data_IF_843192121033
#
_entry.id   IF_843192121033
#
_cell.length_a   1.000
_cell.length_b   1.000
_cell.length_c   1.000
_cell.angle_alpha   90.00
_cell.angle_beta   90.00
_cell.angle_gamma   90.00
#
_symmetry.space_group_name_H-M   'P 1'
#
loop_
_entity.id
_entity.type
_entity.pdbx_description
1 polymer ?
#
# COMPACT_ATOMS: atom_id res chain seq x y z
N UNK A 1 27.81 37.76 -3.14
CA UNK A 1 27.50 38.34 -4.07
C UNK A 1 25.99 37.86 -4.21
N UNK A 2 24.94 38.70 -4.34
CA UNK A 2 23.41 38.32 -4.18
C UNK A 2 23.26 37.52 -5.44
N UNK A 3 22.08 37.06 -5.89
CA UNK A 3 21.14 36.92 -6.92
C UNK A 3 19.63 36.31 -6.64
N UNK A 4 18.61 36.48 -6.08
CA UNK A 4 17.94 36.31 -6.00
C UNK A 4 17.05 35.72 -7.41
N UNK A 5 15.54 35.19 -8.13
CA UNK A 5 14.27 35.36 -8.63
C UNK A 5 14.28 33.79 -8.29
N UNK A 6 13.20 33.49 -9.16
CA UNK A 6 12.07 34.19 -9.19
C UNK A 6 10.79 32.97 -9.28
N UNK A 7 9.82 33.27 -8.82
CA UNK A 7 8.39 32.53 -8.50
C UNK A 7 8.16 32.34 -9.98
N UNK A 8 7.14 31.32 -10.21
CA UNK A 8 6.28 31.20 -11.23
C UNK A 8 5.03 30.44 -10.72
N UNK A 9 4.13 30.88 -10.46
CA UNK A 9 2.67 30.43 -9.78
C UNK A 9 2.31 29.72 -11.10
N UNK A 10 1.82 28.72 -11.87
CA UNK A 10 0.39 28.35 -13.03
C UNK A 10 -0.24 27.77 -12.32
N UNK A 11 -1.41 28.50 -11.72
CA UNK A 11 -2.94 27.69 -11.57
C UNK A 11 -3.88 27.68 -12.74
N UNK A 12 -4.08 26.21 -12.66
CA UNK A 12 -4.97 25.97 -13.99
C UNK A 12 -6.34 25.10 -13.25
N UNK A 13 -7.13 25.66 -12.83
CA UNK A 13 -8.50 25.16 -12.54
C UNK A 13 -9.63 24.89 -13.80
N UNK A 14 -9.60 23.89 -14.18
CA UNK A 14 -10.54 23.52 -15.25
C UNK A 14 -11.67 22.66 -14.85
N UNK A 15 -13.18 23.10 -14.43
CA UNK A 15 -13.98 22.58 -13.97
C UNK A 15 -14.67 22.21 -15.38
N UNK A 16 -15.36 21.07 -15.14
CA UNK A 16 -15.92 20.62 -16.29
C UNK A 16 -17.21 19.81 -15.82
N UNK A 17 -18.71 20.25 -15.78
CA UNK A 17 -20.02 19.68 -15.10
C UNK A 17 -20.15 19.21 -16.58
N UNK A 18 -20.96 17.94 -16.39
CA UNK A 18 -21.25 17.43 -17.38
C UNK A 18 -22.77 16.69 -16.98
N UNK A 19 -24.01 16.96 -17.03
CA UNK A 19 -25.10 16.33 -16.99
C UNK A 19 -25.66 16.46 -17.87
N UNK A 20 -26.42 14.67 -18.34
CA UNK A 20 -27.24 14.69 -18.72
C UNK A 20 -27.63 12.89 -18.42
N UNK A 21 -28.42 12.03 -18.19
CA UNK A 21 -29.76 12.13 -17.99
C UNK A 21 -30.37 11.04 -19.03
N UNK A 22 -31.76 10.32 -18.08
CA UNK A 22 -32.47 9.78 -18.79
C UNK A 22 -31.98 7.56 -18.49
N UNK A 23 -32.80 6.94 -17.85
CA UNK A 23 -34.89 7.36 -17.78
C UNK A 23 -34.34 5.55 -18.29
N UNK A 24 -35.73 4.93 -17.32
CA UNK A 24 -36.11 3.80 -17.84
C UNK A 24 -35.69 2.63 -17.08
N UNK A 25 -36.28 2.56 -16.13
CA UNK A 25 -37.67 1.59 -15.44
C UNK A 25 -37.37 -0.31 -15.51
N UNK A 26 -37.54 -0.86 -14.60
CA UNK A 26 -37.82 -2.32 -14.66
C UNK A 26 -37.38 -2.77 -13.44
N UNK A 27 -38.45 -2.74 -12.40
CA UNK A 27 -38.58 -3.27 -11.09
C UNK A 27 -38.28 -4.61 -11.56
N UNK A 28 -37.94 -5.61 -10.53
CA UNK A 28 -37.91 -7.46 -10.19
C UNK A 28 -37.85 -7.35 -8.65
N UNK A 29 -38.92 -7.93 -8.11
CA UNK A 29 -38.99 -7.83 -6.48
C UNK A 29 -38.43 -9.20 -5.98
N UNK A 30 -37.79 -9.52 -5.26
CA UNK A 30 -37.62 -10.29 -4.53
C UNK A 30 -36.45 -11.31 -4.32
N UNK A 31 -35.77 -11.27 -3.39
CA UNK A 31 -34.79 -12.05 -2.64
C UNK A 31 -34.39 -11.95 -1.36
N UNK A 32 -35.04 -12.49 -0.36
CA UNK A 32 -34.98 -12.07 0.31
C UNK A 32 -33.20 -12.68 1.07
N UNK A 33 -32.62 -12.40 2.00
CA UNK A 33 -31.87 -12.47 3.12
C UNK A 33 -30.41 -13.91 2.47
N UNK A 34 -29.86 -13.14 2.46
CA UNK A 34 -28.51 -13.97 3.00
C UNK A 34 -27.78 -13.63 3.72
N UNK A 35 -27.95 -14.13 5.19
CA UNK A 35 -27.13 -14.07 6.15
C UNK A 35 -25.59 -13.72 6.02
N UNK A 36 -24.90 -12.96 5.81
CA UNK A 36 -23.80 -13.02 5.83
C UNK A 36 -22.86 -14.20 6.97
N UNK A 37 -22.41 -14.93 6.35
CA UNK A 37 -21.13 -16.03 7.22
C UNK A 37 -20.01 -14.79 7.40
N UNK A 38 -19.12 -15.57 8.40
CA UNK A 38 -17.94 -14.73 8.32
C UNK A 38 -17.12 -15.30 7.52
N UNK A 39 -16.68 -14.72 6.43
CA UNK A 39 -15.28 -15.35 5.75
C UNK A 39 -15.91 -15.05 4.06
N UNK A 40 -16.68 -13.07 3.75
CA UNK A 40 -15.63 -13.10 2.93
C UNK A 40 -14.57 -13.01 2.54
N UNK A 41 -13.67 -13.64 1.76
CA UNK A 41 -12.72 -12.82 1.21
C UNK A 41 -12.71 -12.03 0.20
N UNK A 42 -12.61 -11.02 0.38
CA UNK A 42 -12.77 -9.56 -0.13
C UNK A 42 -11.33 -10.50 -1.03
N UNK A 43 -11.85 -10.76 -2.49
CA UNK A 43 -10.90 -10.53 -3.66
C UNK A 43 -10.15 -9.49 -3.80
N UNK A 44 -8.96 -9.84 -3.23
CA UNK A 44 -8.01 -8.71 -3.76
C UNK A 44 -7.88 -8.14 -4.95
N UNK A 45 -8.80 -7.11 -5.13
CA UNK A 45 -8.19 -6.89 -6.80
C UNK A 45 -6.71 -5.63 -6.60
N UNK A 46 -6.08 -6.70 -8.01
CA UNK A 46 -4.75 -5.93 -8.22
C UNK A 46 -5.05 -4.68 -8.70
N UNK A 47 -4.44 -3.58 -7.84
CA UNK A 47 -4.44 -2.48 -8.23
C UNK A 47 -3.81 -2.11 -9.67
N UNK A 48 -4.28 -1.01 -10.32
CA UNK A 48 -3.13 -0.86 -12.14
C UNK A 48 -1.99 0.17 -11.63
N UNK A 49 -1.66 0.08 -10.29
CA UNK A 49 -0.69 1.05 -9.63
C UNK A 49 -0.06 0.09 -8.30
N UNK A 50 1.53 0.77 -8.75
CA UNK A 50 1.99 -0.33 -7.53
C UNK A 50 1.48 0.51 -5.83
N UNK A 51 1.37 -0.46 -5.40
CA UNK A 51 0.83 -0.14 -3.75
C UNK A 51 1.36 -1.11 -3.02
N UNK A 52 1.37 -0.36 -1.75
CA UNK A 52 1.89 -1.33 -0.53
C UNK A 52 0.96 -1.36 0.53
N UNK A 53 0.64 -2.73 0.83
CA UNK A 53 -0.49 -2.63 2.17
C UNK A 53 0.10 -2.96 3.64
N UNK A 54 -0.31 -3.62 4.54
CA UNK A 54 0.40 -3.88 5.74
C UNK A 54 -0.98 -4.65 6.10
N UNK A 55 -0.32 -5.76 7.14
CA UNK A 55 -1.72 -6.67 7.54
C UNK A 55 -0.71 -7.36 9.17
N UNK A 56 -1.21 -8.45 9.69
CA UNK A 56 -0.67 -9.27 10.40
C UNK A 56 -0.24 -10.03 10.16
N UNK A 57 -0.06 -10.85 8.74
CA UNK A 57 0.15 -11.92 8.40
C UNK A 57 0.42 -11.78 6.97
N UNK A 58 0.70 -12.72 6.36
CA UNK A 58 0.75 -13.09 4.50
C UNK A 58 1.06 -14.11 4.37
N UNK A 59 0.40 -14.84 3.52
CA UNK A 59 0.43 -16.14 2.39
C UNK A 59 1.71 -15.86 1.80
N UNK A 60 2.90 -16.66 1.89
CA UNK A 60 4.44 -16.93 0.86
C UNK A 60 4.10 -17.06 -0.24
N UNK A 61 3.03 -17.76 -0.64
CA UNK A 61 2.83 -18.47 -1.65
C UNK A 61 1.74 -16.97 -3.29
N UNK A 62 0.84 -16.77 -2.26
CA UNK A 62 -0.40 -15.87 -3.12
C UNK A 62 0.08 -14.31 -2.58
N UNK A 63 0.81 -14.34 -1.96
CA UNK A 63 1.03 -12.97 -1.16
C UNK A 63 -0.41 -12.19 -0.71
N UNK A 64 -1.45 -13.09 -0.57
CA UNK A 64 -2.46 -12.52 0.35
C UNK A 64 -1.96 -11.94 2.00
N UNK A 65 -3.18 -10.95 2.32
CA UNK A 65 -2.94 -10.34 3.16
C UNK A 65 -3.59 -10.42 4.17
N UNK A 66 -4.05 -10.58 5.45
CA UNK A 66 -4.51 -10.85 6.55
C UNK A 66 -4.69 -9.65 7.34
N UNK A 67 -6.07 -9.82 7.98
CA UNK A 67 -6.22 -8.42 8.58
C UNK A 67 -5.88 -6.88 8.52
N UNK A 68 -5.63 -6.25 7.00
CA UNK A 68 -5.24 -5.15 6.92
C UNK A 68 -5.74 -3.94 7.70
N UNK A 69 -4.91 -3.45 7.96
CA UNK A 69 -4.84 -2.10 8.77
C UNK A 69 -3.22 -1.30 8.64
N UNK A 70 -3.87 0.12 8.67
CA UNK A 70 -2.40 1.42 8.34
C UNK A 70 -2.21 1.51 10.42
N UNK A 71 -3.20 0.92 11.16
CA UNK A 71 -2.54 1.59 12.58
C UNK A 71 -2.08 -0.26 13.27
N UNK A 72 -1.52 -0.12 14.40
CA UNK A 72 -0.79 -1.35 14.89
C UNK A 72 -1.14 -1.13 16.02
N UNK A 73 -1.22 -1.50 17.81
CA UNK A 73 -0.52 -1.45 18.50
C UNK A 73 1.10 -2.11 18.75
N UNK A 74 1.53 -1.06 19.46
CA UNK A 74 3.15 -1.83 19.94
C UNK A 74 3.32 -3.36 20.47
N UNK A 75 3.84 -4.07 19.85
CA UNK A 75 4.20 -5.34 19.94
C UNK A 75 3.50 -6.55 19.27
N UNK A 76 2.28 -5.31 18.46
CA UNK A 76 1.62 -6.83 17.17
C UNK A 76 2.35 -6.99 16.23
N UNK A 77 2.07 -8.03 15.71
CA UNK A 77 2.33 -8.32 14.31
C UNK A 77 2.42 -7.17 12.99
N UNK A 78 3.39 -7.01 12.06
CA UNK A 78 3.34 -6.50 11.29
C UNK A 78 4.04 -6.96 10.11
N UNK A 79 3.07 -6.93 9.17
CA UNK A 79 4.37 -7.43 7.71
C UNK A 79 3.58 -6.40 6.79
N UNK A 80 3.96 -6.44 5.72
CA UNK A 80 3.84 -5.44 4.56
C UNK A 80 4.29 -6.02 3.45
N UNK A 81 3.15 -6.01 2.06
CA UNK A 81 3.31 -6.49 0.80
C UNK A 81 3.03 -5.37 0.47
N UNK A 82 3.46 -5.15 -1.06
CA UNK A 82 3.89 -4.79 -1.91
C UNK A 82 3.45 -5.15 -3.52
N UNK A 83 2.96 -4.64 -4.39
CA UNK A 83 1.99 -5.25 -5.71
C UNK A 83 3.33 -4.13 -7.00
N UNK A 84 4.10 -4.11 -7.78
CA UNK A 84 4.79 -3.30 -8.26
C UNK A 84 4.25 -3.44 -9.89
N UNK A 85 4.43 -2.22 -10.93
CA UNK A 85 3.95 -2.37 -11.87
C UNK A 85 4.72 -3.40 -12.75
N UNK A 86 6.09 -3.74 -12.68
CA UNK A 86 7.03 -4.04 -13.78
C UNK A 86 7.50 -5.33 -12.54
N UNK A 87 7.52 -6.86 -12.88
CA UNK A 87 8.59 -7.71 -12.84
C UNK A 87 10.09 -7.34 -12.11
N UNK A 88 10.55 -7.50 -10.71
CA UNK A 88 11.56 -7.40 -10.95
C UNK A 88 12.46 -8.51 -9.75
N UNK A 89 13.60 -8.63 -9.81
CA UNK A 89 14.51 -9.68 -8.84
C UNK A 89 14.42 -8.99 -7.98
N UNK A 90 14.39 -10.42 -6.91
CA UNK A 90 14.50 -9.95 -5.74
C UNK A 90 15.87 -9.36 -5.35
N UNK A 91 16.49 -10.11 -5.69
CA UNK A 91 18.22 -9.47 -5.47
C UNK A 91 18.07 -7.92 -5.60
N UNK A 92 17.41 -7.23 -6.37
CA UNK A 92 17.31 -6.08 -7.33
C UNK A 92 16.91 -5.13 -6.22
N UNK A 93 15.58 -5.53 -5.19
CA UNK A 93 15.04 -4.96 -4.28
C UNK A 93 15.28 -4.73 -3.01
N UNK A 94 15.49 -3.47 -2.40
CA UNK A 94 15.15 -3.38 -0.82
C UNK A 94 14.69 -2.83 -0.69
N UNK A 95 14.14 -2.92 0.93
CA UNK A 95 13.04 -2.72 1.47
C UNK A 95 13.56 -1.49 2.61
N UNK A 96 13.28 -0.23 2.77
CA UNK A 96 13.40 0.94 3.63
C UNK A 96 12.26 1.44 4.23
N UNK A 97 12.59 1.00 5.67
CA UNK A 97 11.97 1.93 6.88
C UNK A 97 12.42 3.15 7.55
N UNK A 98 11.59 3.96 7.29
CA UNK A 98 12.48 5.58 7.95
C UNK A 98 11.00 6.09 8.78
N UNK A 99 11.46 6.63 9.78
CA UNK A 99 10.72 7.43 10.67
C UNK A 99 11.79 8.88 10.53
N UNK A 100 10.66 9.85 10.52
CA UNK A 100 11.50 11.25 10.87
C UNK A 100 12.22 11.81 9.30
N UNK A 101 11.84 11.15 8.14
CA UNK A 101 13.06 11.17 7.32
C UNK A 101 14.33 10.86 7.60
N UNK A 102 14.81 9.70 8.68
CA UNK A 102 15.71 8.97 8.65
C UNK A 102 15.51 7.12 8.77
N UNK A 103 16.55 6.78 7.89
CA UNK A 103 16.25 5.58 7.66
C UNK A 103 17.10 4.46 8.63
N UNK A 104 15.75 3.85 9.65
CA UNK A 104 15.57 3.25 10.75
C UNK A 104 16.26 1.29 10.23
N UNK A 105 15.59 0.93 9.28
CA UNK A 105 16.42 -0.66 8.69
C UNK A 105 16.06 -0.56 7.30
N UNK A 106 17.29 -1.57 6.88
CA UNK A 106 16.83 -2.24 5.39
C UNK A 106 16.61 -3.35 5.72
N UNK A 107 15.53 -4.14 4.78
CA UNK A 107 15.18 -5.35 4.80
C UNK A 107 15.57 -5.44 3.22
N UNK A 108 15.87 -7.23 3.26
CA UNK A 108 15.77 -8.11 1.84
C UNK A 108 14.02 -8.30 1.63
N UNK A 109 13.42 -7.97 0.43
CA UNK A 109 12.03 -8.00 -0.31
C UNK A 109 12.03 -10.25 0.54
N UNK A 110 10.94 -10.56 1.12
CA UNK A 110 10.27 -11.99 0.45
C UNK A 110 9.78 -12.47 -0.84
N UNK A 111 10.42 -13.09 -1.72
CA UNK A 111 10.09 -13.67 -3.10
C UNK A 111 8.51 -13.97 -2.81
N UNK A 112 7.56 -13.45 -3.44
CA UNK A 112 6.34 -14.57 -3.07
C UNK A 112 5.57 -14.52 -4.81
N UNK A 113 5.10 -15.67 -5.39
CA UNK A 113 3.60 -15.41 -6.13
C UNK A 113 3.92 -14.92 -8.05
N UNK A 114 3.66 -14.07 -8.08
CA UNK A 114 3.88 -13.94 -9.49
C UNK A 114 4.68 -13.05 -10.41
N UNK A 115 6.03 -12.77 -9.14
CA UNK A 115 7.81 -11.74 -9.65
C UNK A 115 6.68 -10.44 -9.81
N UNK A 116 5.65 -10.11 -9.24
CA UNK A 116 5.36 -8.44 -8.96
C UNK A 116 4.94 -8.34 -7.67
N UNK A 117 4.75 -8.96 -6.58
CA UNK A 117 4.25 -8.73 -5.34
C UNK A 117 5.82 -9.25 -4.73
N UNK A 118 5.72 -8.72 -3.45
CA UNK A 118 6.75 -8.84 -2.53
C UNK A 118 6.32 -8.60 -1.14
N UNK A 119 7.11 -9.24 -0.46
CA UNK A 119 6.44 -9.05 1.14
C UNK A 119 7.43 -8.96 1.91
N UNK A 120 6.95 -8.62 3.48
CA UNK A 120 8.72 -8.48 4.29
C UNK A 120 7.29 -8.56 5.20
N UNK A 121 7.94 -9.27 6.56
CA UNK A 121 7.87 -9.42 7.92
C UNK A 121 8.55 -8.22 8.39
N UNK A 122 8.26 -7.63 9.15
CA UNK A 122 8.27 -5.81 10.07
C UNK A 122 8.36 -6.47 11.57
N UNK A 123 7.72 -7.45 11.93
CA UNK A 123 7.68 -7.60 13.40
C UNK A 123 8.93 -7.63 14.19
N UNK A 124 10.25 -8.24 13.77
CA UNK A 124 11.46 -8.30 14.07
C UNK A 124 11.83 -6.67 14.70
N UNK A 125 11.36 -5.85 13.61
CA UNK A 125 12.02 -4.54 14.01
C UNK A 125 11.98 -3.56 15.32
N UNK A 126 10.10 -4.52 16.05
CA UNK A 126 9.72 -3.87 17.17
C UNK A 126 9.63 -2.42 17.51
N UNK A 127 9.28 -2.16 16.31
CA UNK A 127 8.78 -0.64 16.13
C UNK A 127 8.17 0.16 17.51
N UNK A 128 8.66 1.15 18.02
CA UNK A 128 8.02 2.09 19.27
C UNK A 128 6.72 2.91 18.44
N UNK A 129 6.16 3.31 19.10
CA UNK A 129 5.18 4.32 19.09
C UNK A 129 5.30 5.59 17.55
N UNK A 130 4.71 5.17 16.84
CA UNK A 130 5.12 6.46 16.28
C UNK A 130 4.94 6.23 14.76
N UNK A 131 4.81 6.87 13.36
CA UNK A 131 4.54 7.18 11.95
C UNK A 131 5.96 6.36 11.36
N UNK A 132 5.63 5.52 10.43
CA UNK A 132 7.25 4.56 9.84
C UNK A 132 6.28 4.48 8.33
N UNK A 133 7.36 5.19 7.05
CA UNK A 133 7.35 5.07 5.95
C UNK A 133 8.21 3.71 5.95
N UNK A 134 7.20 3.07 5.08
CA UNK A 134 7.70 1.80 4.46
C UNK A 134 7.46 1.84 2.81
N UNK A 135 9.27 1.48 2.17
CA UNK A 135 9.26 2.04 0.73
C UNK A 135 10.16 0.51 0.52
N UNK A 136 9.28 -0.25 -0.68
CA UNK A 136 10.00 -0.90 -1.64
C UNK A 136 10.66 -0.04 -2.90
N UNK A 137 12.27 -0.57 -2.76
CA UNK A 137 13.35 0.48 -3.20
C UNK A 137 13.54 -0.11 -4.54
N UNK A 138 14.41 0.43 -5.56
CA UNK A 138 15.11 -0.35 -6.45
C UNK A 138 16.94 -0.24 -5.92
N UNK A 139 18.02 -1.35 -6.49
CA UNK A 139 19.05 -0.94 -5.32
C UNK A 139 20.09 0.62 -5.62
N UNK A 140 19.44 1.42 -6.64
CA UNK A 140 19.43 2.49 -6.99
C UNK A 140 18.91 3.47 -6.72
N UNK A 141 18.03 3.07 -5.34
CA UNK A 141 17.33 4.16 -4.43
C UNK A 141 15.83 4.27 -5.23
N UNK A 142 15.55 4.04 -5.97
CA UNK A 142 14.65 4.50 -6.66
C UNK A 142 12.73 4.25 -5.99
N UNK A 143 12.54 4.36 -5.22
CA UNK A 143 11.20 3.97 -4.40
C UNK A 143 9.70 3.38 -5.67
N UNK A 144 9.77 2.64 -5.59
CA UNK A 144 9.02 1.47 -6.55
C UNK A 144 7.36 1.50 -6.14
N UNK A 145 7.03 1.56 -4.71
CA UNK A 145 5.94 1.83 -4.26
C UNK A 145 6.44 2.11 -2.71
N UNK A 146 5.33 2.51 -1.90
CA UNK A 146 5.64 3.03 -0.12
C UNK A 146 3.84 3.75 0.26
N UNK A 147 3.74 3.14 1.55
CA UNK A 147 2.98 3.44 2.28
C UNK A 147 3.62 3.94 3.87
N UNK A 148 2.51 4.64 4.25
CA UNK A 148 2.73 4.84 5.53
C UNK A 148 1.75 3.77 6.56
N UNK A 149 2.28 3.36 7.67
CA UNK A 149 2.39 2.45 8.49
C UNK A 149 2.32 3.42 10.52
N UNK A 150 1.22 3.21 11.19
CA UNK A 150 0.88 3.74 12.88
C UNK A 150 1.34 3.18 13.57
N UNK A 151 1.87 3.24 14.64
CA UNK A 151 2.26 2.22 15.66
C UNK A 151 1.62 2.89 16.93
N UNK A 152 0.93 2.91 17.75
CA UNK A 152 0.21 3.59 19.16
C UNK A 152 0.75 2.40 19.92
N UNK A 153 0.65 3.45 21.23
CA UNK A 153 1.13 2.64 22.21
C UNK A 153 0.18 1.09 22.73
#
# INVERSE_FOLDING_TARGET
MRRALGVLFIAAVLAACGDSGGGGGGGNEGATGIVGGPGTTEEQAVPPIAATWFGTAYDSATMYIYDRALTFKHGSPVVAVATLITPRDPSDLKITIEINGSIKATLPPSPGGTGTTYGVDLTPQKFAPGSYLVSFKSKADKSLASASVTITP
#
